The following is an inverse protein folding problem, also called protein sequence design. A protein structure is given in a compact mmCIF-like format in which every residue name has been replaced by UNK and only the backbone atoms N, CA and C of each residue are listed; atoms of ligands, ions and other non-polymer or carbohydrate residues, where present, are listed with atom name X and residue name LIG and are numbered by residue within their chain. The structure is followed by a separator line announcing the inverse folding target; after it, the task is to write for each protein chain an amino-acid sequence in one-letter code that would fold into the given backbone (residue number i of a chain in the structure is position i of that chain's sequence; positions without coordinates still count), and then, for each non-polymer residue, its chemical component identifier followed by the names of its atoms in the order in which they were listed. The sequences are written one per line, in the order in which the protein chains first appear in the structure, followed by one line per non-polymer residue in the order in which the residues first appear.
data_IF_685632706863
#
_entry.id   IF_685632706863
#
_cell.length_a   1.000
_cell.length_b   1.000
_cell.length_c   1.000
_cell.angle_alpha   90.00
_cell.angle_beta   90.00
_cell.angle_gamma   90.00
#
_symmetry.space_group_name_H-M   'P 1'
#
loop_
_entity.id
_entity.type
_entity.pdbx_description
1 polymer ?
#
# COMPACT_ATOMS: atom_id res chain seq x y z
N UNK A 1 -15.63 4.91 1.87
CA UNK A 1 -14.84 5.04 3.18
C UNK A 1 -15.70 4.55 4.10
N UNK A 2 -14.67 4.10 5.49
CA UNK A 2 -15.12 3.60 6.62
C UNK A 2 -14.85 4.14 7.53
N UNK A 3 -14.98 5.07 8.61
CA UNK A 3 -14.09 5.98 9.66
C UNK A 3 -13.35 6.56 8.99
N UNK A 4 -13.58 7.35 7.71
CA UNK A 4 -12.90 8.69 7.19
C UNK A 4 -11.46 7.39 6.16
N UNK A 5 -11.85 6.22 6.77
CA UNK A 5 -10.50 5.78 5.77
C UNK A 5 -10.66 4.90 4.48
N UNK A 6 -10.02 4.24 3.67
CA UNK A 6 -10.42 4.30 2.38
C UNK A 6 -10.24 2.92 2.68
N UNK A 7 -11.18 1.87 2.14
CA UNK A 7 -11.39 0.32 2.09
C UNK A 7 -11.48 -0.07 0.35
N UNK A 8 -10.59 -1.42 -0.08
CA UNK A 8 -10.46 -1.61 -1.27
C UNK A 8 -10.97 -3.09 -1.37
N UNK A 9 -12.03 -2.95 -2.18
CA UNK A 9 -12.33 -4.19 -3.09
C UNK A 9 -11.33 -5.26 -3.20
N UNK A 10 -11.80 -6.57 -2.29
CA UNK A 10 -10.61 -7.27 -2.17
C UNK A 10 -10.24 -7.93 -3.23
N UNK A 11 -11.37 -8.42 -4.00
CA UNK A 11 -11.20 -9.29 -5.42
C UNK A 11 -10.49 -8.24 -6.66
N UNK A 12 -10.38 -6.82 -6.95
CA UNK A 12 -10.09 -6.56 -7.72
C UNK A 12 -7.93 -6.27 -7.33
N UNK A 13 -8.08 -5.61 -6.07
CA UNK A 13 -6.73 -6.16 -5.25
C UNK A 13 -5.82 -7.08 -6.00
N UNK A 14 -6.57 -8.17 -5.24
CA UNK A 14 -5.66 -9.67 -5.54
C UNK A 14 -6.00 -10.03 -7.15
N UNK A 15 -6.82 -9.52 -7.94
CA UNK A 15 -6.70 -9.33 -9.40
C UNK A 15 -5.30 -9.05 -9.77
N UNK A 16 -5.16 -7.86 -9.39
CA UNK A 16 -4.19 -6.46 -9.82
C UNK A 16 -2.46 -7.37 -9.12
N UNK A 17 -2.63 -7.89 -8.17
CA UNK A 17 -1.04 -8.67 -7.50
C UNK A 17 -1.15 -9.84 -8.22
N UNK A 18 -1.54 -10.35 -8.77
CA UNK A 18 -1.63 -11.80 -9.31
C UNK A 18 -1.87 -13.04 -8.77
N UNK A 19 -3.61 -12.40 -7.69
CA UNK A 19 -3.51 -13.64 -6.59
C UNK A 19 -4.37 -14.97 -7.34
N UNK A 20 -4.28 -16.14 -7.52
CA UNK A 20 -4.66 -16.95 -7.99
C UNK A 20 -6.02 -17.26 -6.99
N UNK A 21 -5.97 -17.41 -6.09
CA UNK A 21 -6.91 -17.58 -4.94
C UNK A 21 -7.04 -16.53 -4.02
N UNK A 22 -7.96 -15.49 -4.38
CA UNK A 22 -8.00 -13.69 -3.75
C UNK A 22 -8.35 -14.12 -2.48
N UNK A 23 -9.75 -15.25 -2.18
CA UNK A 23 -10.36 -15.18 -1.23
C UNK A 23 -8.90 -16.25 -0.07
N UNK A 24 -8.03 -16.78 -0.39
CA UNK A 24 -6.71 -17.84 0.46
C UNK A 24 -6.04 -16.60 0.62
N UNK A 25 -5.78 -15.41 -0.39
CA UNK A 25 -4.89 -14.81 -0.08
C UNK A 25 -5.25 -13.66 1.22
N UNK A 26 -6.31 -12.87 1.00
CA UNK A 26 -6.85 -11.86 1.67
C UNK A 26 -6.92 -12.98 3.34
N UNK A 27 -7.25 -14.38 3.23
CA UNK A 27 -6.76 -15.08 4.66
C UNK A 27 -6.08 -15.14 5.37
N UNK A 28 -4.94 -15.76 4.54
CA UNK A 28 -3.51 -15.75 4.49
C UNK A 28 -2.39 -14.64 4.96
N UNK A 29 -2.77 -13.23 4.46
CA UNK A 29 -1.84 -12.09 4.24
C UNK A 29 -2.79 -10.88 5.39
N UNK A 30 -4.01 -11.21 5.45
CA UNK A 30 -4.29 -10.08 6.40
C UNK A 30 -4.76 -10.15 7.94
N UNK A 31 -5.50 -9.19 8.93
CA UNK A 31 -5.67 -9.66 9.96
C UNK A 31 -7.13 -9.74 10.14
N UNK A 32 -8.22 -9.82 10.98
CA UNK A 32 -9.79 -9.63 10.86
C UNK A 32 -9.86 -8.81 11.02
N UNK A 33 -9.15 -7.78 11.85
CA UNK A 33 -9.98 -6.10 11.90
C UNK A 33 -9.65 -5.44 10.26
N UNK A 34 -8.83 -5.80 9.55
CA UNK A 34 -8.55 -5.44 8.04
C UNK A 34 -9.36 -5.80 7.17
N UNK A 35 -10.34 -6.84 7.43
CA UNK A 35 -11.30 -7.53 6.39
C UNK A 35 -12.51 -6.60 7.29
N UNK A 36 -13.72 -6.27 6.01
CA UNK A 36 -14.95 -6.31 6.50
C UNK A 36 -15.95 -6.51 4.90
N UNK A 37 -17.44 -6.69 5.54
CA UNK A 37 -18.00 -7.04 4.55
C UNK A 37 -18.59 -6.01 4.08
N UNK A 38 -18.87 -5.01 2.73
CA UNK A 38 -19.39 -4.26 2.24
C UNK A 38 -20.56 -4.59 1.56
N UNK A 39 -21.60 -3.88 1.60
CA UNK A 39 -22.90 -3.80 0.58
C UNK A 39 -22.77 -3.01 -0.92
N UNK A 40 -22.33 -3.49 -1.83
CA UNK A 40 -22.48 -2.73 -2.76
C UNK A 40 -23.66 -3.05 -3.51
N UNK A 41 -24.75 -2.26 -3.53
CA UNK A 41 -25.82 -1.99 -4.25
C UNK A 41 -25.93 -1.52 -5.83
N UNK A 42 -24.82 -0.98 -6.34
CA UNK A 42 -25.58 -0.45 -7.62
C UNK A 42 -24.47 -1.55 -8.81
N UNK A 43 -25.59 -1.84 -10.01
CA UNK A 43 -25.03 -2.61 -10.53
C UNK A 43 -24.87 -4.23 -10.26
N UNK A 44 -25.51 -4.60 -9.88
CA UNK A 44 -24.82 -6.55 -9.04
C UNK A 44 -26.80 -6.84 -9.33
N UNK A 45 -26.89 -7.49 -10.45
CA UNK A 45 -27.78 -8.54 -9.93
C UNK A 45 -27.40 -9.83 -9.19
N UNK A 46 -27.78 -10.21 -8.12
CA UNK A 46 -27.12 -10.99 -7.06
C UNK A 46 -27.07 -10.77 -5.64
N UNK A 47 -26.13 -11.37 -5.47
CA UNK A 47 -25.66 -10.82 -3.84
C UNK A 47 -24.47 -9.31 -3.78
N UNK A 48 -24.84 -8.71 -3.22
CA UNK A 48 -24.37 -7.44 -3.10
C UNK A 48 -22.92 -7.03 -2.30
N UNK A 49 -22.78 -8.74 -1.53
CA UNK A 49 -21.80 -8.36 -0.56
C UNK A 49 -20.23 -8.47 -0.88
N UNK A 50 -19.41 -7.71 -1.09
CA UNK A 50 -18.02 -7.86 -1.47
C UNK A 50 -17.12 -7.53 -0.38
N UNK A 51 -15.91 -8.58 -0.32
CA UNK A 51 -15.00 -7.88 0.64
C UNK A 51 -14.07 -7.06 0.96
N UNK A 52 -13.89 -6.23 1.30
CA UNK A 52 -13.43 -5.38 1.46
C UNK A 52 -11.87 -5.18 2.67
N UNK A 53 -10.68 -4.94 2.34
CA UNK A 53 -9.96 -5.07 2.86
C UNK A 53 -9.27 -3.38 3.26
N UNK A 54 -9.01 -3.12 4.06
CA UNK A 54 -8.20 -1.34 4.94
C UNK A 54 -7.35 -1.40 4.20
N UNK A 55 -6.64 0.26 4.35
CA UNK A 55 -5.12 0.46 4.04
C UNK A 55 -4.43 -0.68 4.58
N UNK A 56 -4.40 -0.89 5.75
CA UNK A 56 -3.17 -1.70 5.94
C UNK A 56 -3.35 -3.07 5.59
N UNK A 57 -4.57 -3.53 5.33
CA UNK A 57 -4.62 -5.51 4.79
C UNK A 57 -4.21 -5.16 3.27
N UNK A 58 -4.57 -4.02 2.51
CA UNK A 58 -4.05 -3.44 1.42
C UNK A 58 -2.42 -3.70 1.32
N UNK A 59 -1.64 -2.83 2.01
CA UNK A 59 -0.45 -3.50 2.35
C UNK A 59 0.11 -4.79 2.49
N UNK A 60 -0.25 -4.82 3.63
CA UNK A 60 -0.27 -6.46 4.05
C UNK A 60 -0.15 -7.47 2.39
N UNK A 61 -1.23 -7.25 1.95
CA UNK A 61 -1.43 -7.86 0.68
C UNK A 61 -0.39 -7.97 -0.53
N UNK A 62 0.18 -6.51 -0.54
CA UNK A 62 1.10 -6.16 -1.07
C UNK A 62 2.32 -6.78 -1.11
N UNK A 63 2.68 -6.46 0.57
CA UNK A 63 3.84 -7.16 0.85
C UNK A 63 3.82 -8.94 1.13
N UNK A 64 3.33 -9.65 0.49
CA UNK A 64 2.99 -11.04 0.64
C UNK A 64 2.74 -11.25 -0.80
N UNK A 65 2.73 -10.12 -1.83
CA UNK A 65 2.58 -10.61 -3.34
C UNK A 65 3.65 -10.80 -4.06
N UNK A 66 3.51 -11.99 -5.01
CA UNK A 66 5.22 -12.75 -5.74
C UNK A 66 5.14 -11.78 -7.11
N UNK A 67 4.65 -10.57 -7.31
CA UNK A 67 4.27 -10.23 -8.59
C UNK A 67 5.53 -9.39 -8.35
N UNK A 68 6.16 -9.20 -9.57
CA UNK A 68 7.62 -8.35 -9.44
C UNK A 68 7.50 -7.12 -9.00
N UNK A 69 6.57 -6.12 -9.20
CA UNK A 69 6.42 -4.74 -9.50
C UNK A 69 6.19 -4.61 -7.69
N UNK A 70 5.41 -5.37 -6.97
CA UNK A 70 5.26 -5.70 -5.47
C UNK A 70 6.12 -6.41 -4.52
N UNK A 71 7.53 -6.97 -5.51
CA UNK A 71 8.57 -7.21 -4.26
C UNK A 71 9.00 -6.24 -4.88
N UNK A 72 9.09 -5.39 -5.62
CA UNK A 72 10.05 -4.47 -5.47
C UNK A 72 9.99 -2.97 -4.82
N UNK A 73 8.22 -2.73 -4.60
CA UNK A 73 7.68 -1.79 -3.35
C UNK A 73 8.15 -2.38 -1.86
N UNK A 74 7.88 -3.87 -1.92
CA UNK A 74 8.58 -4.22 -0.63
C UNK A 74 10.35 -3.66 -0.40
N UNK A 75 10.84 -4.42 -1.37
CA UNK A 75 12.60 -3.98 -1.10
C UNK A 75 12.86 -2.57 -1.09
N UNK A 76 12.25 -1.68 -2.04
CA UNK A 76 12.09 -0.38 -1.26
C UNK A 76 11.60 0.26 0.07
N UNK A 77 10.34 -0.16 0.32
CA UNK A 77 10.14 -0.10 1.54
C UNK A 77 11.38 -0.72 2.68
N UNK A 78 11.34 -1.49 2.30
CA UNK A 78 12.30 -2.20 3.53
C UNK A 78 13.56 -1.57 3.66
N UNK A 79 14.60 -1.52 2.34
CA UNK A 79 15.82 -1.36 2.26
C UNK A 79 16.27 0.34 2.45
N UNK A 80 14.77 1.17 1.90
CA UNK A 80 15.78 2.23 1.91
C UNK A 80 14.25 3.36 2.53
N UNK A 81 13.18 2.96 2.47
CA UNK A 81 11.83 3.55 3.38
C UNK A 81 11.95 3.38 5.36
N UNK A 82 12.17 2.05 5.47
CA UNK A 82 12.09 1.77 6.72
C UNK A 82 13.27 2.55 7.39
N UNK A 83 14.34 1.96 7.21
CA UNK A 83 16.45 2.46 7.28
C UNK A 83 15.67 3.72 7.62
N UNK A 84 15.35 4.82 6.33
CA UNK A 84 15.35 6.33 6.96
C UNK A 84 14.40 6.59 7.97
N UNK A 85 12.77 6.12 8.30
CA UNK A 85 12.46 6.50 9.18
C UNK A 85 13.07 6.24 10.42
N UNK A 86 13.55 5.16 10.90
CA UNK A 86 14.27 4.72 11.65
C UNK A 86 15.29 5.92 12.21
N UNK A 87 16.29 5.98 11.48
CA UNK A 87 17.57 7.06 11.30
C UNK A 87 17.46 8.26 11.74
N UNK A 88 16.28 8.87 10.63
CA UNK A 88 16.25 10.28 10.27
C UNK A 88 14.64 10.53 10.99
N UNK A 89 13.67 10.01 11.29
CA UNK A 89 12.40 10.54 12.02
C UNK A 89 11.67 10.61 10.69
N UNK A 90 11.86 10.37 9.51
CA UNK A 90 11.61 10.94 8.26
C UNK A 90 11.83 10.54 6.87
N UNK A 91 10.98 10.23 5.99
CA UNK A 91 11.56 10.05 4.76
C UNK A 91 10.87 10.89 3.74
N UNK A 92 11.91 11.37 2.66
CA UNK A 92 11.77 12.59 1.77
C UNK A 92 11.81 11.91 0.54
N UNK A 93 10.51 11.60 -0.53
CA UNK A 93 10.30 10.86 -1.54
C UNK A 93 11.99 11.80 -2.59
N UNK A 94 12.24 10.49 -3.21
CA UNK A 94 14.19 10.92 -3.96
C UNK A 94 15.14 11.32 -3.07
N UNK A 95 14.92 10.54 -1.63
CA UNK A 95 16.85 10.87 -0.80
C UNK A 95 17.48 10.05 -1.06
N UNK A 96 17.01 8.97 -1.88
CA UNK A 96 17.86 7.61 -1.80
C UNK A 96 19.15 8.50 -3.25
N UNK A 97 18.24 9.53 -4.05
CA UNK A 97 19.27 9.90 -5.16
C UNK A 97 20.31 10.61 -4.86
N UNK A 98 19.94 11.03 -3.28
CA UNK A 98 21.09 11.74 -2.82
C UNK A 98 22.40 11.03 -2.94
N UNK A 99 22.43 9.51 -2.27
CA UNK A 99 23.16 8.66 -2.09
C UNK A 99 23.85 8.62 -3.62
N UNK A 100 22.65 8.47 -4.42
CA UNK A 100 23.42 8.51 -6.28
C UNK A 100 24.10 9.12 -6.34
N UNK A 101 24.13 10.47 -5.99
CA UNK A 101 24.42 11.70 -6.88
C UNK A 101 23.41 12.07 -7.54
N UNK A 102 22.43 11.45 -8.09
CA UNK A 102 21.70 11.99 -9.16
C UNK A 102 20.92 13.24 -8.43
N UNK A 103 20.81 13.81 -7.35
CA UNK A 103 19.88 14.88 -6.46
C UNK A 103 21.09 15.90 -5.61
N UNK A 104 21.07 16.97 -5.58
CA UNK A 104 22.04 17.64 -4.70
C UNK A 104 20.83 17.81 -3.38
N UNK A 105 21.42 17.44 -2.12
CA UNK A 105 21.12 17.90 -0.69
C UNK A 105 20.57 19.43 -0.49
N UNK A 106 20.47 20.07 -1.54
CA UNK A 106 19.50 21.84 -1.11
C UNK A 106 18.33 21.34 -2.09
N UNK A 107 18.32 20.19 -3.27
CA UNK A 107 16.83 20.05 -4.10
C UNK A 107 15.87 19.01 -2.90
N UNK A 108 16.80 18.04 -2.87
CA UNK A 108 16.24 17.62 -1.33
C UNK A 108 15.02 18.32 -0.05
N UNK A 109 15.92 19.09 0.37
CA UNK A 109 15.71 20.50 1.20
C UNK A 109 14.42 20.93 0.49
N UNK A 110 14.33 21.61 -0.46
CA UNK A 110 13.28 22.03 -0.88
C UNK A 110 11.90 20.98 -1.75
N UNK A 111 12.35 19.85 -1.88
CA UNK A 111 11.35 19.17 -1.94
C UNK A 111 10.51 18.79 -0.04
N UNK A 112 11.14 18.80 0.46
CA UNK A 112 10.67 18.23 1.95
C UNK A 112 10.04 19.78 2.71
N UNK A 113 10.51 20.60 2.41
CA UNK A 113 10.15 22.19 2.35
C UNK A 113 8.63 22.41 1.63
N UNK A 114 8.47 21.95 0.46
CA UNK A 114 7.20 22.35 -0.49
C UNK A 114 6.12 21.47 -0.93
N UNK A 115 6.15 20.32 0.43
CA UNK A 115 5.26 19.54 0.44
C UNK A 115 3.92 20.03 1.73
N UNK A 116 2.78 20.82 0.94
CA UNK A 116 1.42 21.00 1.63
C UNK A 116 1.49 19.28 2.65
N UNK A 117 1.06 19.63 3.98
CA UNK A 117 0.69 18.84 4.67
C UNK A 117 -1.20 18.56 4.52
N UNK A 118 -1.46 17.62 3.39
CA UNK A 118 -2.61 17.59 3.16
C UNK A 118 -3.36 16.77 4.33
#
# INVERSE_FOLDING_TARGET
MINDEPWFVAVDVCFVLGYVNGRDAVHAHTEPHQRNTVVIRDGNRGNPSRLAVSKGGLFALILGSHLPTARRFKAWVTDVVLPALEKDGAYVMGEEKVATGEMSPDDLIKRGLLRPLI
#
